data_IF_536045142951
#
_entry.id   IF_536045142951
#
_cell.length_a   1.000
_cell.length_b   1.000
_cell.length_c   1.000
_cell.angle_alpha   90.00
_cell.angle_beta   90.00
_cell.angle_gamma   90.00
#
_symmetry.space_group_name_H-M   'P 1'
#
loop_
_entity.id
_entity.type
_entity.pdbx_description
1 polymer ?
#
# COMPACT_ATOMS: atom_id res chain seq x y z
N UNK A 1 22.54 -12.86 -2.45
CA UNK A 1 21.46 -12.78 -3.04
C UNK A 1 20.42 -11.59 -1.89
N UNK A 2 19.99 -11.25 -2.67
CA UNK A 2 19.56 -9.58 -1.48
C UNK A 2 17.61 -10.55 -1.85
N UNK A 3 16.66 -10.23 -0.58
CA UNK A 3 14.90 -10.48 -0.22
C UNK A 3 14.35 -9.52 0.15
N UNK A 4 13.53 -9.05 -0.54
CA UNK A 4 12.80 -8.02 -0.21
C UNK A 4 11.31 -7.91 -0.10
N UNK A 5 10.67 -7.29 1.09
CA UNK A 5 9.31 -7.71 1.01
C UNK A 5 8.67 -6.68 0.32
N UNK A 6 7.76 -7.35 -0.43
CA UNK A 6 6.31 -6.07 -0.88
C UNK A 6 5.42 -6.71 -0.93
N UNK A 7 4.27 -5.43 -0.52
CA UNK A 7 2.90 -5.51 -0.74
C UNK A 7 2.15 -5.00 -1.47
N UNK A 8 1.32 -5.96 -1.73
CA UNK A 8 0.16 -4.09 -2.53
C UNK A 8 -0.95 -3.65 -1.51
N UNK A 9 -1.08 -4.67 -0.24
CA UNK A 9 -2.24 -4.27 0.62
C UNK A 9 -3.47 -3.80 -0.33
N UNK A 10 -4.23 -4.79 -0.56
CA UNK A 10 -5.50 -4.71 -1.08
C UNK A 10 -6.42 -5.02 -0.14
N UNK A 11 -7.26 -4.41 -0.61
CA UNK A 11 -9.03 -4.82 0.29
C UNK A 11 -9.70 -5.85 -0.40
N UNK A 12 -8.70 -6.87 0.83
CA UNK A 12 -8.83 -8.37 0.85
C UNK A 12 -10.47 -8.47 1.30
N UNK A 13 -11.45 -7.60 1.85
CA UNK A 13 -12.55 -8.11 2.48
C UNK A 13 -13.54 -7.49 1.06
N UNK A 14 -13.16 -7.18 0.21
CA UNK A 14 -14.24 -6.37 -0.93
C UNK A 14 -15.29 -7.66 -1.42
N UNK A 15 -16.28 -7.42 -1.31
CA UNK A 15 -17.85 -8.42 -1.54
C UNK A 15 -17.37 -8.50 -3.63
N UNK A 16 -16.91 -9.90 -3.57
CA UNK A 16 -16.96 -9.97 -4.93
C UNK A 16 -17.59 -10.42 -5.85
N UNK A 17 -19.21 -10.19 -5.17
CA UNK A 17 -20.44 -10.51 -6.23
C UNK A 17 -20.78 -9.27 -6.50
N UNK A 18 -20.52 -8.08 -5.85
CA UNK A 18 -20.49 -6.84 -6.29
C UNK A 18 -19.68 -6.39 -7.34
N UNK A 19 -18.78 -6.91 -6.83
CA UNK A 19 -17.11 -6.18 -7.78
C UNK A 19 -17.38 -6.85 -9.08
N UNK A 20 -18.12 -8.15 -9.30
CA UNK A 20 -18.29 -8.73 -10.61
C UNK A 20 -19.58 -7.94 -11.25
N UNK A 21 -19.97 -7.00 -10.76
CA UNK A 21 -20.52 -6.42 -11.31
C UNK A 21 -20.36 -5.37 -12.15
N UNK A 22 -19.31 -5.16 -12.04
CA UNK A 22 -18.25 -3.48 -12.12
C UNK A 22 -17.32 -4.22 -13.75
N UNK A 23 -16.80 -3.80 -14.38
CA UNK A 23 -16.17 -3.67 -15.75
C UNK A 23 -15.14 -3.92 -14.97
N UNK A 24 -14.19 -3.44 -13.71
CA UNK A 24 -12.77 -3.58 -13.03
C UNK A 24 -13.25 -3.14 -11.94
N UNK A 25 -11.93 -3.91 -11.11
CA UNK A 25 -11.76 -3.50 -9.59
C UNK A 25 -10.58 -2.10 -9.61
N UNK A 26 -10.22 -1.83 -11.03
CA UNK A 26 -9.50 -0.18 -11.44
C UNK A 26 -10.52 0.39 -11.82
N UNK A 27 -10.33 1.87 -11.33
CA UNK A 27 -11.13 3.00 -11.85
C UNK A 27 -12.72 2.90 -12.08
N UNK A 28 -13.19 1.95 -12.22
CA UNK A 28 -14.08 2.21 -12.51
C UNK A 28 -15.41 1.56 -11.06
N UNK A 29 -14.61 0.73 -9.99
CA UNK A 29 -15.42 0.69 -9.00
C UNK A 29 -15.76 1.41 -8.12
N UNK A 30 -16.89 1.77 -7.68
CA UNK A 30 -17.35 2.68 -6.80
C UNK A 30 -16.65 2.72 -5.39
N UNK A 31 -16.46 3.66 -4.44
CA UNK A 31 -15.90 3.74 -3.30
C UNK A 31 -16.86 3.27 -2.15
N UNK A 32 -18.24 3.42 -2.50
CA UNK A 32 -18.91 3.03 -1.59
C UNK A 32 -19.52 1.43 -1.57
N UNK A 33 -18.00 0.74 -1.71
CA UNK A 33 -18.10 -0.44 -1.20
C UNK A 33 -16.35 -1.12 -0.74
N UNK A 34 -16.34 -0.15 -0.10
CA UNK A 34 -15.07 -0.03 0.68
C UNK A 34 -15.65 0.54 2.00
N UNK A 35 -15.35 -0.60 2.67
CA UNK A 35 -15.81 -0.46 4.29
C UNK A 35 -14.61 0.01 5.07
N UNK A 36 -14.84 0.97 5.95
CA UNK A 36 -13.44 2.10 6.37
C UNK A 36 -12.83 1.36 7.86
N UNK A 37 -13.77 0.48 8.63
CA UNK A 37 -13.48 0.09 9.77
C UNK A 37 -12.43 -1.10 9.25
N UNK A 38 -12.97 -2.06 8.06
CA UNK A 38 -12.36 -3.24 7.99
C UNK A 38 -10.93 -2.76 7.01
N UNK A 39 -11.49 -1.81 6.52
CA UNK A 39 -10.01 -1.27 5.87
C UNK A 39 -8.97 -0.91 6.74
N UNK A 40 -9.08 -0.31 8.04
CA UNK A 40 -8.28 0.27 8.95
C UNK A 40 -7.50 -0.96 9.21
N UNK A 41 -8.57 -1.62 9.62
CA UNK A 41 -7.85 -3.74 10.43
C UNK A 41 -7.21 -3.68 9.36
N UNK A 42 -7.37 -4.06 8.22
CA UNK A 42 -6.12 -4.57 7.19
C UNK A 42 -4.79 -3.80 6.75
N UNK A 43 -5.07 -2.31 6.57
CA UNK A 43 -3.86 -1.43 6.77
C UNK A 43 -2.96 -1.48 7.89
N UNK A 44 -3.36 -1.71 9.43
CA UNK A 44 -2.13 -1.90 10.00
C UNK A 44 -2.10 -3.30 10.39
N UNK A 45 -2.77 -4.44 9.74
CA UNK A 45 -2.21 -5.68 9.57
C UNK A 45 -1.35 -5.47 8.42
N UNK A 46 -1.13 -4.99 7.41
CA UNK A 46 -0.31 -4.91 6.21
C UNK A 46 1.01 -3.96 6.73
N UNK A 47 1.07 -3.40 7.33
CA UNK A 47 2.10 -2.32 8.37
C UNK A 47 2.79 -3.27 9.00
N UNK A 48 1.92 -4.05 9.73
CA UNK A 48 2.77 -5.03 10.83
C UNK A 48 3.49 -6.19 10.04
N UNK A 49 2.82 -6.66 9.12
CA UNK A 49 3.44 -7.76 8.34
C UNK A 49 4.59 -7.03 7.60
N UNK A 50 4.64 -5.72 7.20
CA UNK A 50 5.93 -5.04 6.41
C UNK A 50 7.27 -5.20 7.42
N UNK A 51 6.99 -5.10 8.91
CA UNK A 51 7.47 -4.26 10.09
C UNK A 51 8.09 -5.97 10.40
N UNK A 52 6.67 -6.57 10.41
CA UNK A 52 8.43 -8.28 10.79
C UNK A 52 9.09 -8.56 9.67
N UNK A 53 8.24 -8.10 8.41
CA UNK A 53 9.63 -8.55 7.58
C UNK A 53 11.59 -8.30 8.02
N UNK A 54 11.65 -6.41 8.66
CA UNK A 54 12.46 -6.04 9.12
C UNK A 54 12.93 -7.04 10.08
N UNK A 55 12.13 -7.39 11.18
CA UNK A 55 12.09 -8.02 12.23
C UNK A 55 13.00 -9.57 12.11
N UNK A 56 12.06 -10.28 10.93
CA UNK A 56 12.78 -11.59 10.93
C UNK A 56 13.95 -11.26 9.84
N UNK A 57 14.66 -10.22 9.48
CA UNK A 57 15.82 -10.16 9.34
C UNK A 57 15.80 -10.07 7.26
N UNK A 58 14.75 -9.84 6.83
CA UNK A 58 14.47 -9.57 5.37
C UNK A 58 15.85 -8.46 4.94
N UNK A 59 16.07 -8.28 3.55
CA UNK A 59 17.10 -7.22 3.50
C UNK A 59 16.28 -5.95 3.46
N UNK A 60 15.21 -5.93 3.26
CA UNK A 60 14.19 -4.43 3.38
C UNK A 60 12.79 -5.04 2.81
N UNK A 61 12.08 -3.58 2.67
CA UNK A 61 10.70 -3.72 2.24
C UNK A 61 10.49 -2.80 1.04
N UNK A 62 9.33 -2.98 0.77
CA UNK A 62 9.41 -2.33 -0.82
C UNK A 62 7.90 -2.09 -0.85
N UNK A 63 7.94 -0.39 -0.96
CA UNK A 63 6.47 0.24 -0.66
C UNK A 63 6.43 0.63 -2.12
N UNK A 64 4.76 0.95 -2.55
CA UNK A 64 4.83 1.26 -3.78
C UNK A 64 3.52 2.43 -4.03
N UNK A 65 3.21 2.48 -4.96
CA UNK A 65 1.91 3.81 -4.96
C UNK A 65 0.47 3.05 -6.07
N UNK A 66 -0.78 3.08 -5.49
CA UNK A 66 -1.74 2.78 -5.98
C UNK A 66 -2.90 3.55 -6.10
N UNK A 67 -3.69 4.22 -6.85
CA UNK A 67 -4.95 5.08 -6.80
C UNK A 67 -5.98 4.17 -7.51
N UNK A 68 -7.36 4.37 -6.86
CA UNK A 68 -8.49 4.30 -7.31
C UNK A 68 -8.61 2.93 -8.02
N UNK A 69 -7.98 1.97 -6.88
CA UNK A 69 -8.44 0.44 -7.15
C UNK A 69 -8.54 -0.16 -5.93
N UNK A 70 -8.79 -2.05 -5.97
CA UNK A 70 -9.19 -2.62 -5.00
C UNK A 70 -8.11 -3.46 -4.62
N UNK A 71 -6.89 -3.73 -5.05
CA UNK A 71 -5.70 -4.17 -5.18
C UNK A 71 -4.80 -3.85 -3.99
N UNK A 72 -4.44 -2.40 -4.08
CA UNK A 72 -4.15 -1.58 -3.64
C UNK A 72 -4.44 -0.58 -3.22
N UNK A 73 -4.13 -0.31 -1.52
CA UNK A 73 -4.50 0.60 -0.62
C UNK A 73 -3.42 1.49 0.03
N UNK A 74 -2.55 1.79 -0.87
CA UNK A 74 -1.29 2.88 -0.73
C UNK A 74 -1.53 3.90 -1.44
N UNK A 75 -1.81 4.71 -1.26
CA UNK A 75 -2.05 5.88 -2.39
C UNK A 75 -0.52 6.91 -1.96
N UNK A 76 0.00 7.12 -1.37
CA UNK A 76 1.19 7.70 -1.36
C UNK A 76 2.68 6.84 -0.58
N UNK A 77 3.07 6.60 -1.11
CA UNK A 77 4.68 5.47 -0.88
C UNK A 77 5.27 6.35 -0.13
N UNK A 78 5.16 7.68 -0.15
CA UNK A 78 6.05 8.12 1.21
C UNK A 78 5.67 8.73 2.34
N UNK A 79 4.60 8.42 2.42
CA UNK A 79 3.71 8.50 3.71
C UNK A 79 4.12 6.96 4.45
N UNK A 80 3.89 6.38 3.78
CA UNK A 80 3.97 4.84 4.27
C UNK A 80 5.34 4.07 4.39
N UNK A 81 6.72 4.60 3.47
CA UNK A 81 8.04 4.49 4.18
C UNK A 81 8.20 5.12 5.19
N UNK A 82 7.65 6.45 5.32
CA UNK A 82 8.07 7.63 6.78
C UNK A 82 7.57 6.80 7.81
N UNK A 83 6.21 6.34 8.02
CA UNK A 83 5.87 5.55 8.86
C UNK A 83 6.72 4.05 9.47
N UNK A 84 6.79 3.55 7.97
CA UNK A 84 8.06 1.89 8.33
C UNK A 84 9.29 2.32 8.72
N UNK A 85 9.70 3.94 8.50
CA UNK A 85 11.25 4.39 8.45
C UNK A 85 11.33 4.49 10.10
N UNK A 86 10.10 4.62 11.25
CA UNK A 86 10.47 4.22 12.36
C UNK A 86 9.91 2.72 13.05
N UNK A 87 9.58 1.59 12.28
CA UNK A 87 9.10 0.91 12.99
C UNK A 87 10.37 -0.40 12.44
N UNK A 88 11.11 -0.21 11.51
CA UNK A 88 11.78 -1.33 10.98
C UNK A 88 13.64 -0.71 11.13
N UNK A 89 14.26 -1.29 11.93
CA UNK A 89 15.77 -1.36 12.37
C UNK A 89 16.25 -2.27 11.33
N UNK A 90 17.64 -1.52 11.20
CA UNK A 90 18.69 -2.46 10.10
C UNK A 90 18.09 -3.12 8.98
N UNK A 91 17.03 -2.90 7.97
CA UNK A 91 16.41 -3.22 6.99
C UNK A 91 16.49 -1.91 5.91
N UNK A 92 16.42 -1.94 4.86
CA UNK A 92 16.87 -1.08 3.61
C UNK A 92 14.84 -0.34 3.03
N UNK A 93 14.78 0.13 3.13
CA UNK A 93 13.14 0.95 2.56
C UNK A 93 13.70 0.87 1.15
N UNK A 94 12.74 0.51 0.03
CA UNK A 94 12.64 0.87 -1.02
C UNK A 94 10.54 1.45 -1.87
N UNK A 95 10.81 2.26 -1.86
CA UNK A 95 10.02 2.87 -2.88
C UNK A 95 9.96 2.41 -4.49
N UNK A 96 9.28 1.70 -4.51
CA UNK A 96 8.95 1.07 -6.14
C UNK A 96 7.78 1.62 -7.19
N UNK A 97 8.34 2.91 -7.36
CA UNK A 97 6.93 3.68 -8.21
C UNK A 97 6.49 4.89 -6.71
N UNK A 98 7.14 6.13 -7.18
CA UNK A 98 6.60 7.48 -6.41
C UNK A 98 5.96 8.24 -8.05
N UNK A 99 4.57 8.44 -8.05
CA UNK A 99 3.91 9.17 -9.24
C UNK A 99 4.14 10.26 -8.95
N UNK A 100 5.60 10.97 -8.96
CA UNK A 100 5.61 12.46 -9.18
C UNK A 100 4.99 13.52 -9.97
N UNK A 101 3.93 13.34 -11.04
CA UNK A 101 3.11 13.64 -11.82
C UNK A 101 1.92 13.79 -11.21
N UNK A 102 1.95 12.85 -10.04
CA UNK A 102 0.36 12.95 -9.56
C UNK A 102 0.34 13.97 -8.38
N UNK A 103 1.95 14.70 -7.79
CA UNK A 103 2.30 15.45 -6.81
C UNK A 103 2.28 17.04 -7.28
N UNK A 104 1.22 17.67 -6.17
CA UNK A 104 2.05 19.12 -6.11
C UNK A 104 3.84 19.44 -6.40
N UNK A 105 3.67 20.39 -7.48
CA UNK A 105 5.30 20.64 -7.45
C UNK A 105 5.92 21.14 -6.42
N UNK A 106 6.94 20.63 -5.61
CA UNK A 106 7.37 21.31 -4.55
C UNK A 106 8.25 22.65 -4.99
N UNK A 107 8.29 23.10 -5.93
CA UNK A 107 9.02 24.14 -5.89
C UNK A 107 8.19 25.01 -6.45
N UNK A 108 6.93 25.31 -6.69
CA UNK A 108 5.34 26.20 -7.15
C UNK A 108 4.75 25.96 -6.16
N UNK A 109 4.87 26.88 -5.55
CA UNK A 109 3.70 27.86 -4.69
C UNK A 109 3.32 29.00 -5.03
#
# INVERSE_FOLDING_TARGET
MKVFMFHLMPCGALNMKERDRHPSAWVTLPNSLYEPKVGHELYTRYLDEQGLAAEIGLDGVAVNEHHQNAYGLMPSPVVVASSLARRTEHCKLAILGNAYALHEHPLTR
#
